data_IF_413118770991
#
_entry.id   IF_413118770991
#
_cell.length_a   1.000
_cell.length_b   1.000
_cell.length_c   1.000
_cell.angle_alpha   90.00
_cell.angle_beta   90.00
_cell.angle_gamma   90.00
#
_symmetry.space_group_name_H-M   'P 1'
#
loop_
_entity.id
_entity.type
_entity.pdbx_description
1 polymer ?
#
# COMPACT_ATOMS: atom_id res chain seq x y z
N UNK A 1 -73.68 53.77 7.89
CA UNK A 1 -73.41 54.06 9.42
C UNK A 1 -71.71 54.31 9.45
N UNK A 2 -71.46 54.90 9.25
CA UNK A 2 -70.02 55.60 9.98
C UNK A 2 -69.14 54.65 11.03
N UNK A 3 -68.15 54.31 11.28
CA UNK A 3 -66.73 55.52 11.62
C UNK A 3 -65.28 54.57 11.20
N UNK A 4 -64.17 55.51 10.32
CA UNK A 4 -63.38 56.14 11.32
C UNK A 4 -62.51 55.02 12.20
N UNK A 5 -61.49 55.29 12.34
CA UNK A 5 -60.65 55.22 13.25
C UNK A 5 -59.21 55.16 12.91
N UNK A 6 -58.40 56.00 12.29
CA UNK A 6 -57.29 56.41 12.96
C UNK A 6 -55.67 55.96 12.20
N UNK A 7 -54.59 56.80 11.70
CA UNK A 7 -53.52 57.01 11.60
C UNK A 7 -52.38 56.45 12.31
N UNK A 8 -51.11 55.71 12.01
CA UNK A 8 -50.20 56.03 12.98
C UNK A 8 -48.72 55.38 12.17
N UNK A 9 -48.22 56.42 11.08
CA UNK A 9 -46.48 56.31 11.20
C UNK A 9 -45.79 55.60 11.04
N UNK A 10 -44.87 55.13 10.26
CA UNK A 10 -43.75 55.13 9.67
C UNK A 10 -42.55 53.63 10.23
N UNK A 11 -42.08 53.56 8.84
CA UNK A 11 -40.62 53.05 8.48
C UNK A 11 -39.97 51.99 8.59
N UNK A 12 -39.81 51.56 7.62
CA UNK A 12 -38.58 50.84 6.87
C UNK A 12 -37.87 49.96 8.00
N UNK A 13 -37.30 48.63 7.70
CA UNK A 13 -36.39 47.73 7.49
C UNK A 13 -36.35 46.72 6.46
N UNK A 14 -35.85 46.76 4.95
CA UNK A 14 -35.72 45.79 4.50
C UNK A 14 -34.70 44.38 5.54
N UNK A 15 -35.34 43.47 5.47
CA UNK A 15 -34.43 42.08 5.58
C UNK A 15 -35.16 41.01 4.61
N UNK A 16 -34.45 40.88 3.69
CA UNK A 16 -34.06 39.75 2.95
C UNK A 16 -34.29 38.26 3.65
N UNK A 17 -35.24 37.46 4.10
CA UNK A 17 -34.71 35.71 4.21
C UNK A 17 -34.11 35.36 3.21
N UNK A 18 -32.56 35.27 2.87
CA UNK A 18 -31.70 34.13 2.57
C UNK A 18 -32.13 33.19 3.43
N UNK A 19 -33.11 32.31 2.80
CA UNK A 19 -32.78 30.86 3.36
C UNK A 19 -31.88 30.06 2.96
N UNK A 20 -30.48 29.91 3.66
CA UNK A 20 -29.64 29.36 3.14
C UNK A 20 -29.93 28.08 3.77
N UNK A 21 -29.95 27.47 2.21
CA UNK A 21 -30.16 25.82 1.99
C UNK A 21 -28.44 25.39 1.99
N UNK A 22 -28.37 25.40 3.22
CA UNK A 22 -27.07 24.62 3.72
C UNK A 22 -27.69 23.09 2.90
N UNK A 23 -26.86 22.58 1.71
CA UNK A 23 -27.05 21.84 0.83
C UNK A 23 -25.85 20.71 2.41
N UNK A 24 -26.16 19.82 2.95
CA UNK A 24 -25.75 19.03 3.51
C UNK A 24 -25.37 18.12 2.54
N UNK A 25 -23.89 17.98 2.02
CA UNK A 25 -23.00 16.97 1.88
C UNK A 25 -23.46 15.73 2.26
N UNK A 26 -24.44 14.62 1.75
CA UNK A 26 -24.08 13.35 1.95
C UNK A 26 -22.90 12.88 2.72
N UNK A 27 -22.50 13.22 3.97
CA UNK A 27 -20.92 12.09 4.42
C UNK A 27 -21.27 10.61 3.90
N UNK A 28 -20.21 10.48 3.45
CA UNK A 28 -19.98 9.05 3.40
C UNK A 28 -20.28 8.14 4.24
N UNK A 29 -20.97 6.89 4.19
CA UNK A 29 -20.96 6.29 5.47
C UNK A 29 -19.76 6.01 6.23
N UNK A 30 -20.29 6.23 7.15
CA UNK A 30 -18.85 5.90 8.42
C UNK A 30 -19.02 4.42 8.67
N UNK A 31 -17.84 4.39 7.25
CA UNK A 31 -17.40 2.49 7.92
C UNK A 31 -16.75 2.50 8.86
N UNK A 32 -18.12 1.90 10.30
CA UNK A 32 -17.27 2.10 11.38
C UNK A 32 -15.50 1.72 11.59
N UNK A 33 -14.98 2.45 12.11
CA UNK A 33 -13.72 3.11 12.02
C UNK A 33 -13.57 1.91 14.00
N UNK A 34 -13.02 0.29 13.86
CA UNK A 34 -13.15 -0.16 14.87
C UNK A 34 -13.15 -1.69 14.72
N UNK A 35 -13.98 -2.06 13.90
CA UNK A 35 -14.38 -3.58 13.21
C UNK A 35 -13.72 -4.75 13.01
N UNK A 36 -12.09 -4.20 12.89
CA UNK A 36 -11.02 -5.20 12.57
C UNK A 36 -9.76 -4.80 13.05
N UNK A 37 -8.87 -5.65 12.88
CA UNK A 37 -7.32 -5.74 13.33
C UNK A 37 -6.28 -6.79 12.59
N UNK A 38 -5.09 -6.40 12.50
CA UNK A 38 -4.67 -7.57 11.86
C UNK A 38 -4.36 -8.30 12.96
N UNK A 39 -3.88 -8.23 14.54
CA UNK A 39 -3.31 -9.26 15.54
C UNK A 39 -4.58 -9.06 16.77
N UNK A 40 -4.61 -9.52 17.59
CA UNK A 40 -5.67 -9.38 18.88
C UNK A 40 -4.98 -7.85 19.70
N UNK A 41 -6.45 -7.44 19.97
CA UNK A 41 -6.19 -6.18 20.70
C UNK A 41 -6.75 -6.92 21.94
N UNK A 42 -5.91 -5.98 22.93
CA UNK A 42 -6.33 -6.10 24.37
C UNK A 42 -7.27 -5.21 25.30
N UNK A 43 -8.71 -5.11 24.58
CA UNK A 43 -9.76 -4.69 24.39
C UNK A 43 -10.76 -5.27 24.71
N UNK A 44 -11.66 -5.81 26.32
CA UNK A 44 -12.64 -7.18 26.22
C UNK A 44 -13.56 -6.82 25.05
N UNK A 45 -13.56 -6.72 24.20
CA UNK A 45 -14.25 -7.19 22.85
C UNK A 45 -13.87 -7.73 21.44
N UNK A 46 -14.50 -8.67 21.76
CA UNK A 46 -13.92 -9.15 20.00
C UNK A 46 -13.14 -8.57 18.69
N UNK A 47 -12.25 -9.04 18.50
CA UNK A 47 -12.43 -7.57 17.03
C UNK A 47 -11.55 -8.38 16.28
N UNK A 48 -12.37 -8.48 15.08
CA UNK A 48 -11.80 -9.77 13.87
C UNK A 48 -10.30 -9.04 13.55
N UNK A 49 -10.28 -10.42 13.46
CA UNK A 49 -8.00 -10.77 13.09
C UNK A 49 -8.38 -11.36 11.26
N UNK A 50 -7.50 -11.10 10.91
CA UNK A 50 -7.58 -11.87 9.39
C UNK A 50 -8.19 -13.10 9.15
N UNK A 51 -7.83 -14.15 9.71
CA UNK A 51 -8.80 -15.21 10.24
C UNK A 51 -10.09 -15.42 10.30
N UNK A 52 -10.49 -13.96 10.48
CA UNK A 52 -11.85 -14.10 10.91
C UNK A 52 -12.85 -13.08 9.88
N UNK A 53 -11.79 -12.09 9.45
CA UNK A 53 -12.62 -10.86 8.47
C UNK A 53 -13.32 -11.42 7.85
N UNK A 54 -13.84 -12.75 6.94
CA UNK A 54 -14.66 -12.86 6.49
C UNK A 54 -15.63 -13.97 6.70
N UNK A 55 -15.67 -14.34 8.42
CA UNK A 55 -16.67 -15.08 8.82
C UNK A 55 -17.58 -13.83 9.61
N UNK A 56 -17.10 -12.80 10.00
CA UNK A 56 -18.42 -12.39 10.92
C UNK A 56 -18.88 -11.29 10.34
N UNK A 57 -18.36 -10.79 9.21
CA UNK A 57 -19.21 -9.50 8.33
C UNK A 57 -19.24 -9.85 7.04
N UNK A 58 -20.76 -10.27 6.86
CA UNK A 58 -21.01 -10.80 5.36
C UNK A 58 -20.85 -9.49 4.24
N UNK A 59 -20.64 -8.55 4.69
CA UNK A 59 -19.99 -7.31 3.70
C UNK A 59 -18.34 -7.77 3.08
N UNK A 60 -17.81 -8.32 3.62
CA UNK A 60 -16.51 -9.04 3.53
C UNK A 60 -16.09 -10.52 3.77
N UNK A 61 -17.08 -11.37 3.18
CA UNK A 61 -17.36 -12.53 2.55
C UNK A 61 -15.94 -12.79 1.40
N UNK A 62 -15.85 -11.93 0.61
CA UNK A 62 -14.60 -12.37 -0.12
C UNK A 62 -12.97 -12.30 0.53
N UNK A 63 -12.88 -11.76 1.80
CA UNK A 63 -11.63 -12.17 2.51
C UNK A 63 -11.17 -13.72 2.79
N UNK A 64 -12.58 -14.56 2.89
CA UNK A 64 -12.61 -15.87 3.32
C UNK A 64 -12.54 -17.37 2.05
N UNK A 65 -13.88 -16.39 0.93
CA UNK A 65 -14.69 -17.47 -0.21
C UNK A 65 -13.70 -17.39 -1.19
N UNK A 66 -13.03 -16.04 -1.02
CA UNK A 66 -12.35 -15.54 -2.54
C UNK A 66 -11.43 -16.18 -3.37
N UNK A 67 -11.32 -16.23 -4.29
CA UNK A 67 -10.11 -17.10 -5.44
C UNK A 67 -9.14 -16.30 -5.77
N UNK A 68 -9.09 -15.03 -5.81
CA UNK A 68 -7.75 -14.21 -5.97
C UNK A 68 -7.60 -13.23 -4.87
N UNK A 69 -7.59 -13.93 -3.80
CA UNK A 69 -7.13 -12.98 -2.84
C UNK A 69 -5.72 -12.75 -2.45
N UNK A 70 -5.18 -11.84 -2.14
CA UNK A 70 -3.75 -11.08 -1.91
C UNK A 70 -3.50 -10.76 -0.24
N UNK A 71 -2.30 -10.76 0.26
CA UNK A 71 -1.25 -11.11 -0.39
C UNK A 71 -0.73 -12.11 -0.68
N UNK A 72 0.44 -12.99 -1.76
CA UNK A 72 0.57 -14.44 -2.20
C UNK A 72 2.09 -14.19 -1.84
N UNK A 73 2.77 -15.93 -1.73
CA UNK A 73 4.07 -16.15 -1.77
C UNK A 73 4.52 -16.07 -3.63
N UNK A 74 5.20 -15.26 -3.57
CA UNK A 74 5.94 -15.17 -5.01
C UNK A 74 7.20 -16.31 -5.66
N UNK A 75 6.50 -17.29 -5.74
CA UNK A 75 7.71 -18.47 -5.84
C UNK A 75 8.70 -18.22 -7.95
N UNK A 76 9.88 -18.02 -7.79
CA UNK A 76 10.62 -17.37 -8.42
C UNK A 76 10.55 -18.14 -9.66
N UNK A 77 10.45 -19.79 -9.61
CA UNK A 77 10.50 -20.61 -10.48
C UNK A 77 9.02 -20.97 -11.56
N UNK A 78 7.98 -20.18 -10.86
CA UNK A 78 6.85 -20.31 -11.41
C UNK A 78 6.36 -19.38 -12.15
N UNK A 79 7.02 -18.36 -12.24
CA UNK A 79 7.29 -16.65 -12.78
C UNK A 79 6.81 -16.85 -14.67
N UNK A 80 6.26 -16.28 -15.28
CA UNK A 80 5.87 -16.54 -16.31
C UNK A 80 6.55 -15.35 -16.86
N UNK A 81 7.83 -15.16 -17.76
CA UNK A 81 8.37 -13.95 -18.87
C UNK A 81 7.17 -13.76 -19.88
N UNK A 82 6.43 -12.86 -19.61
CA UNK A 82 5.81 -12.03 -20.91
C UNK A 82 6.71 -10.62 -21.12
N UNK A 83 7.18 -10.79 -22.35
CA UNK A 83 7.69 -9.96 -23.43
C UNK A 83 6.88 -8.83 -23.47
N UNK A 84 5.85 -8.73 -23.40
CA UNK A 84 4.70 -7.59 -23.89
C UNK A 84 4.53 -6.71 -22.38
N UNK A 85 5.31 -6.74 -21.41
CA UNK A 85 4.86 -5.75 -20.02
C UNK A 85 5.50 -4.94 -20.44
N UNK A 86 5.17 -4.13 -21.08
CA UNK A 86 6.09 -2.03 -21.44
C UNK A 86 5.98 -1.82 -20.00
N UNK A 87 7.45 -0.57 -19.99
CA UNK A 87 7.79 0.07 -19.03
C UNK A 87 6.61 0.56 -18.12
N UNK A 88 6.52 1.00 -16.75
CA UNK A 88 5.45 1.33 -15.92
C UNK A 88 6.01 3.12 -16.00
N UNK A 89 5.34 3.71 -16.55
CA UNK A 89 5.50 5.63 -16.93
C UNK A 89 4.87 6.25 -15.75
N UNK A 90 5.82 6.40 -15.10
CA UNK A 90 5.12 7.69 -13.91
C UNK A 90 4.83 8.90 -14.17
N UNK A 91 3.68 9.64 -14.22
CA UNK A 91 3.73 11.33 -14.47
C UNK A 91 3.09 11.86 -12.78
N UNK A 92 3.81 12.66 -12.60
CA UNK A 92 4.38 13.56 -11.18
C UNK A 92 3.94 15.04 -11.56
N UNK A 93 3.69 15.56 -12.75
CA UNK A 93 3.86 16.49 -13.24
C UNK A 93 5.17 17.24 -12.75
N UNK A 94 5.78 16.72 -12.62
CA UNK A 94 7.47 17.23 -12.28
C UNK A 94 7.46 18.24 -10.71
N UNK A 95 6.29 18.14 -10.25
CA UNK A 95 6.00 19.10 -9.31
C UNK A 95 6.43 18.30 -7.53
N UNK A 96 7.06 19.11 -6.58
CA UNK A 96 7.14 18.34 -5.66
C UNK A 96 5.71 18.62 -5.18
N UNK A 97 4.74 17.52 -4.43
CA UNK A 97 3.61 17.26 -3.72
C UNK A 97 3.66 17.65 -2.19
N UNK A 98 1.93 18.28 -2.20
CA UNK A 98 1.23 18.49 -0.38
C UNK A 98 0.78 16.73 -0.13
N UNK A 99 0.70 16.34 1.64
CA UNK A 99 0.28 15.20 1.85
C UNK A 99 -0.13 14.97 2.86
N UNK A 100 -1.04 14.58 3.26
CA UNK A 100 -1.32 14.19 5.51
C UNK A 100 -1.13 12.53 5.07
N UNK A 101 -0.07 12.47 6.21
CA UNK A 101 0.43 11.37 6.77
C UNK A 101 -0.97 11.17 8.17
N UNK A 102 -1.58 9.60 7.85
CA UNK A 102 -1.84 9.34 9.31
C UNK A 102 -1.60 8.43 10.11
N UNK A 103 -1.90 8.30 11.12
CA UNK A 103 -1.80 7.36 11.71
C UNK A 103 -3.21 6.34 11.77
N UNK A 104 -3.51 5.33 11.23
CA UNK A 104 -5.19 4.87 11.53
C UNK A 104 -5.35 4.00 12.46
N UNK A 105 -4.76 4.11 13.14
CA UNK A 105 -4.43 2.72 14.59
C UNK A 105 -4.19 1.33 13.91
N UNK A 106 -4.14 1.09 12.50
CA UNK A 106 -3.76 -0.48 11.81
C UNK A 106 -2.43 -0.19 11.05
N UNK A 107 -2.52 1.29 10.30
CA UNK A 107 -1.06 1.17 9.44
C UNK A 107 -0.63 3.11 9.20
N UNK A 108 0.21 2.82 8.89
CA UNK A 108 0.68 4.69 8.47
C UNK A 108 -0.02 4.61 6.92
N UNK A 109 -0.61 5.80 6.84
CA UNK A 109 -1.31 6.13 5.12
C UNK A 109 -0.78 6.93 5.22
N UNK A 110 -0.65 7.84 3.45
CA UNK A 110 0.07 9.05 3.21
C UNK A 110 -1.38 9.28 2.04
N UNK A 111 -1.62 10.42 2.31
CA UNK A 111 -2.67 10.23 1.05
C UNK A 111 -2.28 12.14 1.08
N UNK A 112 -2.30 11.84 -0.74
CA UNK A 112 -2.01 13.15 -1.70
C UNK A 112 -3.24 14.31 -1.41
N UNK A 113 -2.75 15.30 -1.60
CA UNK A 113 -3.94 16.60 -1.66
C UNK A 113 -4.33 16.55 -3.04
N UNK A 114 -5.41 16.47 -2.72
CA UNK A 114 -6.24 16.47 -3.92
C UNK A 114 -6.22 17.17 -5.71
N UNK A 115 -5.46 18.23 -5.12
CA UNK A 115 -4.63 19.12 -6.39
C UNK A 115 -3.70 18.32 -7.01
N UNK A 116 -2.79 17.48 -6.35
CA UNK A 116 -1.43 16.69 -6.55
C UNK A 116 -2.14 15.76 -7.63
N UNK A 117 -2.43 15.85 -8.89
CA UNK A 117 -2.71 14.95 -9.68
C UNK A 117 -1.08 14.05 -9.49
N UNK A 118 -1.01 12.06 -9.19
CA UNK A 118 0.11 11.62 -9.52
C UNK A 118 -0.64 10.50 -10.56
N UNK A 119 0.00 9.90 -11.64
CA UNK A 119 -0.57 8.95 -12.39
C UNK A 119 0.30 8.01 -12.69
N UNK A 120 -0.05 6.76 -12.92
CA UNK A 120 0.58 5.94 -13.56
C UNK A 120 0.30 5.14 -14.74
N UNK A 121 0.98 4.70 -15.67
CA UNK A 121 0.69 3.80 -16.98
C UNK A 121 1.71 2.64 -17.29
N UNK A 122 1.27 2.06 -17.98
CA UNK A 122 1.94 0.78 -18.94
C UNK A 122 2.40 -0.36 -17.65
N UNK A 123 2.93 -1.07 -18.11
CA UNK A 123 3.08 -2.54 -16.95
C UNK A 123 2.12 -3.14 -17.92
N UNK A 124 1.17 -4.06 -16.83
CA UNK A 124 0.32 -4.63 -17.23
C UNK A 124 -1.37 -4.25 -17.40
N UNK A 125 -1.30 -2.53 -17.24
CA UNK A 125 -2.20 -1.62 -17.46
C UNK A 125 -2.52 -1.41 -18.88
N UNK A 126 -4.25 -1.67 -19.10
CA UNK A 126 -4.60 -0.59 -20.25
C UNK A 126 -4.76 0.89 -19.94
N UNK A 127 -5.29 1.12 -18.86
CA UNK A 127 -5.93 2.52 -18.29
C UNK A 127 -4.85 3.36 -17.86
N UNK A 128 -4.84 4.44 -17.26
CA UNK A 128 -3.95 5.14 -16.54
C UNK A 128 -4.96 5.08 -15.30
N UNK A 129 -3.99 5.28 -14.05
CA UNK A 129 -4.42 5.11 -12.58
C UNK A 129 -4.04 5.98 -11.88
N UNK A 130 -5.17 6.20 -10.72
CA UNK A 130 -4.07 8.20 -9.94
C UNK A 130 -4.07 6.99 -8.74
N UNK A 131 -2.78 7.65 -8.26
CA UNK A 131 -2.60 7.48 -6.81
C UNK A 131 -3.68 7.84 -5.41
N UNK A 132 -4.23 7.05 -4.70
CA UNK A 132 -5.08 7.45 -4.09
C UNK A 132 -4.24 7.13 -2.32
N UNK A 133 -3.84 6.65 -2.09
CA UNK A 133 -2.83 6.22 -0.79
C UNK A 133 -1.56 5.42 -0.94
N UNK A 134 -0.56 5.81 0.15
CA UNK A 134 0.48 5.24 0.27
C UNK A 134 0.54 4.29 1.30
N UNK A 135 0.71 3.32 1.45
CA UNK A 135 0.06 2.59 2.63
C UNK A 135 1.79 1.70 3.21
N UNK A 136 1.74 1.79 4.57
CA UNK A 136 2.99 1.19 4.87
C UNK A 136 2.70 -0.21 6.37
N UNK A 137 3.30 -1.40 5.64
CA UNK A 137 2.98 -2.40 6.50
C UNK A 137 4.83 -2.84 6.79
N UNK A 138 4.43 -2.98 7.94
CA UNK A 138 5.86 -3.11 8.89
C UNK A 138 5.92 -4.77 10.16
N UNK A 139 7.19 -5.25 10.27
CA UNK A 139 6.77 -5.89 11.27
C UNK A 139 8.14 -5.64 12.42
N UNK A 140 7.47 -6.80 13.77
CA UNK A 140 8.52 -6.22 14.87
C UNK A 140 9.39 -6.81 15.12
N UNK A 141 9.90 -7.18 13.88
CA UNK A 141 11.54 -7.80 13.21
C UNK A 141 11.86 -7.33 12.19
N UNK A 142 13.12 -7.69 12.00
CA UNK A 142 13.81 -6.89 11.04
C UNK A 142 13.94 -8.12 9.56
N UNK A 143 12.97 -9.17 9.53
CA UNK A 143 13.03 -10.57 8.59
C UNK A 143 11.46 -10.41 8.67
N UNK A 144 10.55 -10.30 9.43
CA UNK A 144 9.61 -10.27 9.20
C UNK A 144 8.63 -9.16 9.15
N UNK A 145 7.41 -9.10 7.95
CA UNK A 145 6.99 -7.42 8.17
C UNK A 145 6.37 -7.06 6.79
N UNK A 146 6.76 -7.53 5.39
CA UNK A 146 6.27 -7.48 4.24
C UNK A 146 4.49 -8.28 4.23
N UNK A 147 3.71 -8.19 3.76
CA UNK A 147 2.89 -8.84 3.42
C UNK A 147 3.05 -9.86 2.57
N UNK A 148 3.32 -9.31 0.94
CA UNK A 148 3.88 -10.74 0.16
C UNK A 148 5.42 -11.45 0.54
N UNK A 149 5.50 -12.68 -0.15
CA UNK A 149 6.68 -13.22 0.33
C UNK A 149 7.68 -13.79 -0.94
N UNK A 150 8.69 -13.21 -1.22
CA UNK A 150 9.47 -13.82 -2.39
C UNK A 150 10.15 -15.26 -1.91
N UNK A 151 9.95 -16.28 -2.23
CA UNK A 151 10.47 -18.04 -2.23
C UNK A 151 10.27 -18.09 -0.57
N UNK A 152 9.38 -17.80 0.31
CA UNK A 152 9.25 -17.92 1.42
C UNK A 152 9.36 -17.19 2.32
N UNK A 153 10.59 -16.21 1.86
CA UNK A 153 11.19 -15.10 2.74
C UNK A 153 10.19 -14.07 2.64
N UNK A 154 10.38 -13.12 3.74
CA UNK A 154 9.64 -11.96 4.29
C UNK A 154 11.02 -10.95 3.92
N UNK A 155 10.09 -9.45 3.78
CA UNK A 155 11.45 -8.31 4.07
C UNK A 155 11.01 -7.60 5.09
N UNK A 156 11.53 -6.71 5.64
CA UNK A 156 11.57 -5.58 7.10
C UNK A 156 10.05 -5.10 7.48
N UNK A 157 9.64 -4.83 5.91
CA UNK A 157 8.07 -4.25 5.50
C UNK A 157 7.86 -4.45 4.46
N UNK A 158 6.94 -3.69 3.64
CA UNK A 158 6.22 -2.92 2.48
C UNK A 158 5.67 -1.60 2.54
N UNK A 159 5.96 -1.11 1.41
CA UNK A 159 5.19 -0.09 0.41
C UNK A 159 4.55 -0.37 -0.21
N UNK A 160 3.00 -0.15 -0.11
CA UNK A 160 1.77 -0.32 -0.88
C UNK A 160 1.77 0.70 -1.36
N UNK A 161 1.51 1.20 -2.84
CA UNK A 161 1.03 2.50 -3.51
C UNK A 161 -0.30 2.04 -4.20
N UNK A 162 -1.39 2.47 -3.97
CA UNK A 162 -2.68 2.11 -4.12
C UNK A 162 -3.51 2.98 -4.96
N UNK A 163 -3.48 2.42 -6.22
CA UNK A 163 -4.01 3.64 -7.54
C UNK A 163 -5.54 2.85 -8.06
N UNK A 164 -5.99 3.96 -8.30
CA UNK A 164 -7.51 3.52 -8.92
C UNK A 164 -7.76 3.87 -10.33
N UNK A 165 -8.70 3.47 -11.10
CA UNK A 165 -8.63 3.68 -12.30
C UNK A 165 -10.07 5.04 -12.59
N UNK A 166 -9.04 6.17 -12.41
CA UNK A 166 -9.85 7.58 -12.87
C UNK A 166 -10.12 7.50 -13.95
N UNK A 167 -9.97 7.05 -15.46
CA UNK A 167 -10.81 6.85 -16.73
C UNK A 167 -11.71 6.16 -16.96
N UNK A 168 -12.10 5.29 -15.88
CA UNK A 168 -13.08 4.69 -15.74
C UNK A 168 -14.05 4.81 -14.85
N UNK A 169 -13.86 5.44 -13.52
CA UNK A 169 -14.14 5.58 -12.16
C UNK A 169 -13.97 6.92 -11.62
N UNK A 170 -15.11 7.55 -11.00
CA UNK A 170 -15.11 9.09 -10.43
C UNK A 170 -14.41 9.06 -9.34
N UNK A 171 -14.34 7.89 -8.39
CA UNK A 171 -13.62 7.70 -7.20
C UNK A 171 -13.37 6.29 -6.91
N UNK A 172 -12.25 6.11 -5.89
CA UNK A 172 -11.78 5.55 -5.53
C UNK A 172 -12.62 4.30 -5.26
N UNK A 173 -13.79 4.71 -4.14
CA UNK A 173 -15.16 3.97 -3.56
C UNK A 173 -15.85 2.96 -4.77
N UNK A 174 -15.92 3.78 -5.96
CA UNK A 174 -16.72 3.30 -6.81
C UNK A 174 -15.42 1.92 -7.36
N UNK A 175 -14.16 2.67 -8.36
CA UNK A 175 -13.03 1.95 -8.70
C UNK A 175 -13.13 0.61 -7.66
N UNK A 176 -12.79 0.17 -6.64
CA UNK A 176 -12.28 -0.68 -5.74
C UNK A 176 -13.42 -2.29 -5.87
N UNK A 177 -14.64 -1.67 -6.61
CA UNK A 177 -15.37 -2.53 -6.30
C UNK A 177 -15.85 -3.21 -7.73
N UNK A 178 -15.07 -2.60 -8.45
CA UNK A 178 -14.85 -2.71 -9.60
C UNK A 178 -14.23 -2.97 -10.75
N UNK A 179 -14.40 -3.81 -11.89
CA UNK A 179 -13.19 -4.98 -12.31
C UNK A 179 -11.99 -3.72 -13.03
N UNK A 180 -11.02 -3.89 -13.27
CA UNK A 180 -9.64 -3.22 -13.55
C UNK A 180 -10.04 -1.81 -12.73
N UNK A 181 -10.26 -1.90 -11.31
CA UNK A 181 -10.46 -0.59 -10.86
C UNK A 181 -9.62 -0.22 -9.66
N UNK A 182 -8.23 -1.06 -9.45
CA UNK A 182 -7.25 -0.52 -8.70
C UNK A 182 -5.53 -1.28 -9.24
N UNK A 183 -5.03 -0.76 -9.19
CA UNK A 183 -3.77 -1.32 -9.55
C UNK A 183 -2.70 -0.84 -8.00
N UNK A 184 -2.14 -2.23 -7.64
CA UNK A 184 -1.10 -1.55 -6.73
C UNK A 184 0.37 -2.11 -6.82
N UNK A 185 0.72 -0.62 -6.56
CA UNK A 185 2.62 -1.42 -6.57
C UNK A 185 2.87 -1.25 -5.11
N UNK A 186 3.35 -2.44 -4.82
CA UNK A 186 4.05 -3.14 -4.15
C UNK A 186 5.63 -2.92 -4.23
N UNK A 187 6.81 -2.37 -3.16
CA UNK A 187 8.14 -2.19 -3.19
C UNK A 187 8.47 -2.57 -1.39
N UNK A 188 9.18 -3.68 -1.53
CA UNK A 188 9.63 -4.17 0.10
C UNK A 188 10.35 -3.66 -0.10
N UNK A 189 10.56 -3.13 1.77
CA UNK A 189 11.67 -2.42 2.60
C UNK A 189 12.76 -3.35 3.12
N UNK A 190 13.84 -2.66 2.84
CA UNK A 190 14.68 -3.50 3.73
C UNK A 190 15.96 -2.63 4.19
N UNK A 191 16.08 -2.93 5.50
CA UNK A 191 16.82 -2.45 6.83
C UNK A 191 18.56 -1.83 6.18
N UNK A 192 18.76 -0.58 5.50
CA UNK A 192 20.28 -0.26 5.83
C UNK A 192 21.40 0.73 6.04
N UNK A 193 22.11 1.56 5.48
CA UNK A 193 22.79 2.15 6.76
C UNK A 193 21.90 3.30 5.96
N UNK A 194 21.66 3.60 5.10
CA UNK A 194 21.17 4.63 4.33
C UNK A 194 19.72 4.16 3.99
N UNK A 195 18.98 5.60 3.89
CA UNK A 195 17.22 5.14 3.23
C UNK A 195 17.43 6.46 2.21
N UNK A 196 16.28 5.62 1.40
CA UNK A 196 15.75 6.69 0.01
C UNK A 196 15.55 7.86 0.80
N UNK A 197 15.52 8.84 -0.08
CA UNK A 197 15.26 10.57 0.30
C UNK A 197 14.09 10.46 0.40
N UNK A 198 12.47 10.01 -0.48
CA UNK A 198 11.29 10.15 -0.26
C UNK A 198 10.97 8.91 1.65
N UNK A 199 11.37 8.30 2.22
CA UNK A 199 11.67 7.69 3.18
C UNK A 199 12.43 8.48 4.15
N UNK A 200 13.18 9.28 4.20
CA UNK A 200 13.70 10.33 5.22
C UNK A 200 13.42 11.81 5.12
N UNK A 201 12.06 11.65 4.12
CA UNK A 201 11.21 12.88 4.18
C UNK A 201 10.04 12.50 4.99
N UNK A 202 9.71 11.29 4.92
CA UNK A 202 8.66 10.53 5.61
C UNK A 202 8.68 10.27 7.04
N UNK A 203 10.00 9.45 7.03
CA UNK A 203 10.23 9.06 8.49
C UNK A 203 11.34 9.88 8.99
N UNK A 204 11.08 11.03 9.01
CA UNK A 204 12.58 11.23 9.85
C UNK A 204 11.96 11.82 11.53
N UNK A 205 12.77 11.97 12.45
CA UNK A 205 12.18 11.46 14.05
C UNK A 205 11.19 13.02 13.78
N UNK A 206 11.15 14.10 13.35
CA UNK A 206 10.36 15.53 13.42
C UNK A 206 8.89 14.87 12.95
N UNK A 207 9.02 14.22 11.87
CA UNK A 207 7.60 14.16 10.79
C UNK A 207 7.00 12.79 11.68
N UNK A 208 7.54 11.67 11.87
CA UNK A 208 7.15 10.27 12.54
C UNK A 208 6.60 10.70 13.95
N UNK A 209 6.95 11.74 14.86
CA UNK A 209 6.63 11.60 16.14
C UNK A 209 5.52 12.44 16.15
N UNK A 210 5.12 12.64 14.84
CA UNK A 210 3.55 13.32 15.36
C UNK A 210 2.68 12.35 14.43
N UNK A 211 3.10 11.21 14.35
CA UNK A 211 1.83 10.52 14.06
C UNK A 211 1.99 9.36 14.81
N UNK A 212 2.39 9.62 16.13
CA UNK A 212 2.53 8.63 17.29
C UNK A 212 1.30 7.55 17.66
N UNK A 213 0.42 8.25 17.90
CA UNK A 213 -1.03 7.64 18.06
C UNK A 213 -2.15 7.84 17.19
N UNK A 214 -3.34 6.28 17.23
CA UNK A 214 -3.91 6.49 16.36
C UNK A 214 -4.72 7.34 15.81
N UNK A 215 -5.32 7.98 14.78
CA UNK A 215 -5.92 9.01 14.34
C UNK A 215 -5.51 10.57 14.59
N UNK A 216 -4.11 10.67 15.21
CA UNK A 216 -2.66 11.52 14.49
C UNK A 216 -2.70 11.58 13.20
N UNK A 217 -2.54 13.24 12.87
CA UNK A 217 -2.21 13.57 11.19
C UNK A 217 -1.22 14.37 11.25
N UNK A 218 -0.03 14.94 10.15
CA UNK A 218 0.80 15.41 9.70
C UNK A 218 0.45 16.02 8.79
N UNK A 219 0.51 17.55 8.75
CA UNK A 219 0.52 17.68 7.26
C UNK A 219 1.91 17.57 6.42
N UNK A 220 3.11 16.69 5.54
CA UNK A 220 3.92 17.04 5.02
C UNK A 220 4.00 17.46 3.65
N UNK A 221 4.95 18.47 3.37
CA UNK A 221 5.10 19.85 2.17
C UNK A 221 6.55 18.68 1.27
N UNK A 222 6.53 19.34 -0.06
CA UNK A 222 7.57 18.85 -0.59
C UNK A 222 8.44 17.79 -1.08
N UNK A 223 7.29 16.46 -1.24
CA UNK A 223 7.22 15.09 -1.19
C UNK A 223 7.47 14.92 -3.16
N UNK A 224 8.88 14.33 -3.28
CA UNK A 224 8.96 13.90 -4.41
C UNK A 224 8.68 12.40 -4.63
N UNK A 225 7.14 12.25 -5.26
CA UNK A 225 6.58 10.56 -5.54
C UNK A 225 7.39 10.29 -6.50
N UNK A 226 8.35 10.00 -7.31
CA UNK A 226 9.39 9.38 -7.78
C UNK A 226 10.59 8.89 -7.31
N UNK A 227 10.85 9.98 -6.08
CA UNK A 227 11.65 8.74 -5.36
C UNK A 227 11.74 7.91 -4.19
N UNK A 228 9.90 7.65 -4.45
CA UNK A 228 9.62 6.24 -3.51
C UNK A 228 10.09 4.93 -4.80
N UNK A 229 9.77 5.29 -5.74
CA UNK A 229 10.26 4.25 -6.28
C UNK A 229 11.65 3.92 -6.74
N UNK A 230 12.42 2.36 -6.71
CA UNK A 230 13.26 1.75 -6.57
C UNK A 230 14.29 2.32 -8.39
N UNK A 231 15.22 2.71 -8.77
CA UNK A 231 16.11 2.47 -9.91
C UNK A 231 15.90 1.07 -10.21
N UNK A 232 15.02 0.68 -11.11
CA UNK A 232 14.66 -0.32 -11.69
C UNK A 232 13.64 -0.51 -12.73
N UNK A 233 13.42 -1.16 -13.86
CA UNK A 233 12.30 -1.27 -14.51
C UNK A 233 11.50 -2.48 -14.30
N UNK A 234 12.12 -3.43 -13.42
CA UNK A 234 12.01 -4.81 -13.87
C UNK A 234 11.13 -5.26 -12.74
N UNK A 235 9.93 -5.55 -13.08
CA UNK A 235 8.61 -5.71 -11.90
C UNK A 235 8.00 -7.17 -11.94
N UNK A 236 6.92 -7.65 -11.16
CA UNK A 236 6.65 -9.01 -11.17
C UNK A 236 4.98 -7.99 -11.26
N UNK A 237 3.67 -9.22 -11.77
CA UNK A 237 2.77 -9.00 -11.99
C UNK A 237 1.60 -9.95 -11.97
N UNK A 238 0.64 -9.78 -10.81
CA UNK A 238 -0.81 -10.90 -10.74
C UNK A 238 -1.56 -10.49 -10.41
N UNK A 239 -2.94 -10.69 -10.61
CA UNK A 239 -4.18 -10.17 -10.63
C UNK A 239 -5.18 -10.57 -9.24
N UNK A 240 -5.31 -9.86 -8.46
CA UNK A 240 -5.55 -10.07 -6.67
C UNK A 240 -6.27 -9.26 -6.38
N UNK A 241 -6.17 -8.93 -4.91
CA UNK A 241 -7.25 -8.53 -4.00
C UNK A 241 -6.73 -7.37 -3.28
N UNK A 242 -7.56 -6.67 -2.65
CA UNK A 242 -7.15 -5.80 -1.29
C UNK A 242 -6.65 -6.65 -0.32
N UNK A 243 -5.76 -6.22 0.31
CA UNK A 243 -4.95 -6.59 1.56
C UNK A 243 -5.68 -6.54 3.21
N UNK A 244 -7.08 -6.06 2.93
CA UNK A 244 -7.96 -5.01 3.92
C UNK A 244 -8.87 -5.66 3.58
N UNK A 245 -9.93 -5.68 4.37
CA UNK A 245 -11.89 -5.80 4.30
C UNK A 245 -12.08 -4.69 3.18
N UNK A 246 -12.96 -4.77 2.48
CA UNK A 246 -13.35 -6.44 2.18
C UNK A 246 -12.99 -6.64 1.04
N UNK A 247 -11.67 -6.92 1.19
CA UNK A 247 -11.00 -7.65 0.18
C UNK A 247 -11.41 -8.39 -1.15
N UNK A 248 -11.64 -6.64 -2.06
CA UNK A 248 -12.27 -6.92 -3.46
C UNK A 248 -10.78 -7.28 -4.41
N UNK A 249 -11.28 -8.22 -5.13
CA UNK A 249 -10.33 -8.76 -5.90
C UNK A 249 -10.20 -8.17 -7.18
N UNK A 250 -10.40 -7.05 -7.22
CA UNK A 250 -9.95 -6.07 -8.51
C UNK A 250 -8.82 -5.02 -8.37
N UNK A 251 -7.96 -5.79 -8.10
CA UNK A 251 -6.38 -5.07 -7.66
C UNK A 251 -5.29 -6.01 -8.64
N UNK A 252 -4.80 -5.10 -9.50
CA UNK A 252 -3.50 -5.89 -10.23
C UNK A 252 -2.53 -5.45 -9.35
N UNK A 253 -1.69 -6.32 -8.76
CA UNK A 253 -0.57 -6.23 -8.33
C UNK A 253 0.93 -5.64 -8.88
N UNK A 254 1.59 -4.90 -8.93
CA UNK A 254 3.16 -4.72 -9.09
C UNK A 254 3.88 -5.00 -8.42
N UNK A 255 5.18 -6.12 -8.38
CA UNK A 255 6.29 -5.81 -6.74
C UNK A 255 7.48 -5.61 -7.70
N UNK A 256 7.73 -4.01 -7.55
CA UNK A 256 9.15 -3.31 -7.98
C UNK A 256 10.62 -4.99 -7.97
N UNK A 257 10.98 -5.00 -8.67
CA UNK A 257 12.20 -6.20 -8.46
C UNK A 257 13.19 -5.44 -7.70
N UNK A 258 13.19 -4.34 -7.06
CA UNK A 258 14.49 -3.83 -5.99
C UNK A 258 13.62 -3.34 -4.70
N UNK A 259 13.96 -3.58 -3.68
CA UNK A 259 13.43 -2.86 -2.30
C UNK A 259 14.10 -1.72 -2.12
N UNK A 260 13.36 -0.50 -1.15
CA UNK A 260 13.17 0.57 -0.93
C UNK A 260 14.33 0.45 0.79
N UNK A 261 15.63 1.52 0.20
CA UNK A 261 16.06 1.36 1.97
C UNK A 261 15.65 1.86 2.77
N UNK A 262 15.94 1.50 4.31
CA UNK A 262 15.33 2.45 5.59
C UNK A 262 16.40 2.35 6.11
N UNK A 263 16.56 3.38 7.11
CA UNK A 263 17.93 2.73 8.46
C UNK A 263 16.99 2.37 9.40
N UNK A 264 18.11 1.81 10.22
CA UNK A 264 17.42 0.98 11.71
C UNK A 264 16.51 1.63 13.01
N UNK A 265 16.85 2.75 12.39
CA UNK A 265 16.64 3.92 13.40
C UNK A 265 15.12 4.63 12.81
N UNK A 266 15.05 4.54 11.34
CA UNK A 266 13.38 5.18 10.73
C UNK A 266 12.68 3.51 11.26
N UNK A 267 13.12 2.02 11.30
CA UNK A 267 12.11 1.10 11.22
C UNK A 267 11.81 0.89 12.66
N UNK A 268 12.93 1.40 13.88
CA UNK A 268 12.60 1.58 15.15
C UNK A 268 11.66 2.84 15.28
N UNK A 269 11.61 3.55 15.01
CA UNK A 269 10.58 4.46 15.40
C UNK A 269 9.12 3.93 14.20
N UNK A 270 9.23 3.73 13.29
CA UNK A 270 7.93 2.62 13.13
C UNK A 270 6.96 1.98 13.92
N UNK A 271 8.13 1.04 14.64
CA UNK A 271 7.82 0.23 15.44
C UNK A 271 7.37 0.98 16.79
N UNK A 272 7.81 2.18 17.13
CA UNK A 272 7.14 2.76 18.45
C UNK A 272 5.88 3.43 17.97
N UNK A 273 5.26 2.96 16.92
CA UNK A 273 3.43 3.76 16.59
C UNK A 273 3.04 3.19 16.87
N UNK A 274 1.73 3.77 17.98
CA UNK A 274 1.07 2.97 18.70
C UNK A 274 -0.42 3.00 17.67
N UNK A 275 -1.40 1.53 17.85
CA UNK A 275 -2.43 1.59 17.73
C UNK A 275 -3.91 2.13 18.40
N UNK A 276 -3.73 2.17 19.42
CA UNK A 276 -4.57 3.16 20.44
C UNK A 276 -3.54 4.59 20.71
N UNK A 277 -5.08 5.13 21.56
CA UNK A 277 -4.83 6.49 21.67
C UNK A 277 -3.85 6.49 23.17
N UNK A 278 -3.54 8.00 23.49
CA UNK A 278 -2.73 8.17 24.24
C UNK A 278 -3.17 7.92 25.00
N UNK A 279 -4.35 7.89 26.17
CA UNK A 279 -4.83 7.51 27.18
C UNK A 279 -5.27 5.84 27.66
N UNK A 280 -4.65 4.98 26.14
CA UNK A 280 -4.80 3.49 26.61
C UNK A 280 -3.82 2.72 26.25
N UNK A 281 -3.49 1.80 26.99
CA UNK A 281 -2.53 1.09 26.89
C UNK A 281 -1.44 0.81 25.43
N UNK A 282 0.12 0.91 25.95
CA UNK A 282 0.59 1.42 24.47
C UNK A 282 0.55 -0.39 23.77
N UNK A 283 0.32 -0.28 22.26
CA UNK A 283 -0.03 -1.40 21.88
C UNK A 283 0.60 -1.01 20.23
N UNK A 284 2.07 -1.73 19.74
CA UNK A 284 2.61 -1.28 18.42
C UNK A 284 2.16 -1.54 17.41
N UNK A 285 2.30 -0.60 16.42
CA UNK A 285 1.27 -1.15 14.88
C UNK A 285 2.11 -1.65 14.31
N UNK A 286 3.05 -2.71 15.13
CA UNK A 286 4.01 -3.56 14.62
C UNK A 286 2.56 -4.64 14.13
N UNK A 287 3.44 -5.39 13.04
CA UNK A 287 3.14 -6.85 12.47
C UNK A 287 1.32 -6.58 12.25
N UNK A 288 1.20 -5.32 11.39
CA UNK A 288 0.59 -4.99 10.75
C UNK A 288 0.20 -5.59 9.23
N UNK A 289 0.25 -6.84 9.28
CA UNK A 289 0.24 -7.88 8.01
C UNK A 289 -1.01 -8.47 7.75
N UNK A 290 -1.32 -8.96 6.80
CA UNK A 290 -2.04 -10.07 6.47
C UNK A 290 -1.29 -11.27 6.41
N UNK A 291 -1.96 -12.76 6.50
CA UNK A 291 -1.25 -13.83 5.99
C UNK A 291 -1.13 -14.02 4.77
N UNK A 292 -0.44 -14.39 4.05
CA UNK A 292 -0.23 -15.38 2.38
C UNK A 292 -1.28 -16.32 2.11
N UNK A 293 -2.03 -16.16 1.34
CA UNK A 293 -3.54 -16.36 0.71
C UNK A 293 -3.11 -17.19 -0.48
N UNK A 294 -3.77 -18.01 -0.51
CA UNK A 294 -3.54 -19.33 -1.60
C UNK A 294 -3.37 -18.57 -2.76
N UNK A 295 -2.24 -19.34 -3.88
CA UNK A 295 -2.70 -19.05 -5.45
C UNK A 295 -3.56 -19.06 -6.10
N UNK A 296 -4.10 -20.58 -5.99
CA UNK A 296 -5.04 -20.76 -6.99
C UNK A 296 -4.92 -20.31 -8.37
N UNK A 297 -4.11 -21.32 -9.04
CA UNK A 297 -3.71 -21.04 -10.33
C UNK A 297 -3.35 -19.72 -11.06
N UNK A 298 -3.61 -18.82 -10.08
CA UNK A 298 -3.45 -17.59 -11.03
C UNK A 298 -1.50 -17.82 -11.18
N UNK A 299 -1.41 -17.26 -12.78
CA UNK A 299 -0.36 -17.09 -13.27
C UNK A 299 -0.05 -15.43 -12.74
N UNK A 300 1.76 -15.63 -11.80
CA UNK A 300 2.80 -14.58 -12.35
C UNK A 300 3.30 -14.25 -13.17
N UNK A 301 3.17 -13.50 -13.67
CA UNK A 301 3.74 -13.10 -14.34
C UNK A 301 5.16 -11.40 -14.58
N UNK A 302 6.56 -11.59 -15.52
CA UNK A 302 7.08 -11.10 -15.13
C UNK A 302 8.06 -10.46 -16.58
N UNK A 303 8.33 -9.04 -16.17
CA UNK A 303 9.22 -8.46 -17.26
C UNK A 303 10.59 -9.00 -17.32
N UNK A 304 11.01 -9.85 -16.36
CA UNK A 304 12.57 -10.59 -15.81
C UNK A 304 12.45 -11.79 -17.07
N UNK A 305 13.59 -11.64 -17.75
CA UNK A 305 14.03 -12.84 -18.53
C UNK A 305 15.26 -13.63 -18.17
N UNK A 306 14.56 -14.64 -17.38
CA UNK A 306 15.49 -15.55 -16.58
C UNK A 306 16.58 -16.91 -17.40
N UNK A 307 16.12 -16.77 -18.38
CA UNK A 307 16.38 -17.15 -19.86
C UNK A 307 17.49 -17.07 -20.55
N UNK A 308 18.38 -15.65 -20.13
CA UNK A 308 19.88 -14.90 -20.56
C UNK A 308 20.74 -15.48 -19.58
N UNK A 309 20.33 -16.44 -18.26
CA UNK A 309 21.48 -16.25 -17.31
C UNK A 309 22.30 -17.43 -18.11
N UNK A 310 22.80 -17.93 -19.24
CA UNK A 310 23.62 -18.92 -19.76
C UNK A 310 24.61 -18.36 -20.90
N UNK A 311 24.32 -17.32 -20.91
CA UNK A 311 26.41 -16.90 -21.80
C UNK A 311 26.47 -15.65 -20.96
N UNK A 312 27.72 -16.39 -20.53
CA UNK A 312 29.12 -14.94 -19.75
C UNK A 312 29.65 -14.37 -20.91
N UNK A 313 28.96 -12.90 -21.02
CA UNK A 313 29.54 -11.98 -21.55
C UNK A 313 29.77 -10.78 -20.46
N UNK A 314 30.94 -10.02 -21.00
CA UNK A 314 31.87 -9.36 -20.23
C UNK A 314 31.18 -8.15 -19.62
N UNK A 315 29.88 -7.77 -20.34
CA UNK A 315 29.47 -6.14 -19.97
C UNK A 315 28.18 -6.33 -20.03
N UNK A 316 27.27 -7.27 -19.58
CA UNK A 316 26.37 -7.33 -19.59
C UNK A 316 25.80 -7.27 -17.67
N UNK A 317 25.50 -6.32 -16.87
CA UNK A 317 24.88 -6.72 -15.81
C UNK A 317 23.50 -7.84 -16.22
N UNK A 318 23.86 -8.64 -15.85
CA UNK A 318 22.84 -9.99 -15.67
C UNK A 318 21.45 -9.35 -15.17
N UNK A 319 20.10 -9.40 -16.02
CA UNK A 319 18.43 -9.13 -15.26
C UNK A 319 18.41 -10.21 -14.20
N UNK A 320 19.20 -10.01 -13.04
CA UNK A 320 18.98 -10.81 -11.76
C UNK A 320 18.13 -9.90 -10.82
N UNK A 321 17.15 -11.40 -10.37
CA UNK A 321 16.64 -10.42 -8.84
C UNK A 321 17.50 -9.41 -7.77
N UNK A 322 16.91 -8.63 -8.12
CA UNK A 322 18.03 -7.39 -7.39
C UNK A 322 17.65 -7.76 -5.66
N UNK A 323 16.90 -8.04 -5.00
CA UNK A 323 17.01 -8.80 -3.82
C UNK A 323 18.08 -9.24 -3.19
N UNK A 324 18.83 -8.30 -2.67
CA UNK A 324 20.29 -8.74 -2.29
C UNK A 324 20.23 -9.49 -0.75
N UNK A 325 19.33 -10.79 -0.63
CA UNK A 325 19.98 -11.55 0.01
C UNK A 325 21.09 -11.90 1.00
N UNK A 326 21.32 -11.63 2.73
CA UNK A 326 22.47 -12.40 2.84
C UNK A 326 22.52 -13.56 3.02
N UNK A 327 23.29 -14.11 2.16
CA UNK A 327 23.80 -15.74 1.54
C UNK A 327 23.54 -16.54 2.58
N UNK A 328 22.55 -17.55 1.89
CA UNK A 328 22.99 -19.30 2.44
C UNK A 328 22.90 -19.43 0.61
N UNK A 329 24.01 -20.07 0.44
CA UNK A 329 23.87 -20.77 -1.51
C UNK A 329 24.64 -22.35 -0.79
N UNK A 330 22.79 -23.26 -0.94
CA UNK A 330 23.10 -24.11 -1.16
C UNK A 330 23.23 -25.05 -2.34
N UNK A 331 24.47 -25.27 -2.21
CA UNK A 331 24.93 -25.90 -3.47
C UNK A 331 25.22 -27.61 -3.15
N UNK A 332 23.77 -28.40 -3.61
CA UNK A 332 24.09 -29.43 -3.47
C UNK A 332 23.89 -30.58 -4.79
N UNK A 333 24.16 -31.26 -5.41
CA UNK A 333 24.09 -32.08 -6.60
C UNK A 333 24.38 -31.59 -7.88
N UNK A 334 25.35 -32.34 -8.38
CA UNK A 334 25.55 -34.13 -8.70
C UNK A 334 27.01 -34.28 -9.76
N UNK A 335 27.41 -35.21 -9.71
CA UNK A 335 28.75 -36.14 -9.63
C UNK A 335 29.74 -35.55 -10.76
N UNK A 336 30.95 -36.15 -10.39
CA UNK A 336 31.64 -37.78 -11.24
C UNK A 336 33.19 -37.55 -11.34
N UNK A 337 33.33 -38.90 -10.65
CA UNK A 337 34.31 -39.86 -10.84
C UNK A 337 36.03 -39.87 -11.30
N UNK A 338 36.95 -40.40 -10.79
CA UNK A 338 38.47 -40.69 -10.93
C UNK A 338 39.44 -39.84 -10.63
N UNK A 339 40.34 -39.87 -10.41
CA UNK A 339 41.43 -41.18 -10.15
C UNK A 339 42.11 -41.16 -9.30
N UNK A 340 42.20 -42.33 -8.29
CA UNK A 340 43.72 -43.06 -7.55
C UNK A 340 44.75 -42.53 -7.97
N UNK A 341 46.00 -42.04 -7.65
CA UNK A 341 47.36 -42.62 -7.83
C UNK A 341 48.12 -42.22 -6.93
N UNK A 342 49.20 -42.50 -6.08
CA UNK A 342 50.37 -42.42 -5.68
C UNK A 342 51.04 -40.65 -4.99
N UNK A 343 51.42 -40.50 -3.46
CA UNK A 343 52.58 -41.20 -2.86
C UNK A 343 52.40 -40.69 -1.33
#
# INVERSE_FOLDING_TARGET
MSLWHVWGFCLLLNLAWFVCFAASQPNPPKIHEGWWAYKEVVQGSFVPVPSFWGLVNSAWNLCSVGKRQSPVNIETSHMIFDPFLTPIKLNTGRRKVGGTMYNTGRHVSLRLDKEHLVNISGGPMTYSHRLEEIRLHFGSEDILGSEHLLNGQAFSGEVQLIHYNHELYTNYTEAAKSPNGLVIVSIFMKIAETSNSFLNRMLNRDTITRITYKNDAYLLNGLNIEEIYPETSSFITYDGSMTIPPCFETATWILMNKPVYLTRMQMHSLRLLSQNQPSQIFLSMSDNVRPVQPLNNRCIRTNINFSMQGKDCPNNRAQKLQYRGKNYFYRWLVWVTFSVSDI
#
